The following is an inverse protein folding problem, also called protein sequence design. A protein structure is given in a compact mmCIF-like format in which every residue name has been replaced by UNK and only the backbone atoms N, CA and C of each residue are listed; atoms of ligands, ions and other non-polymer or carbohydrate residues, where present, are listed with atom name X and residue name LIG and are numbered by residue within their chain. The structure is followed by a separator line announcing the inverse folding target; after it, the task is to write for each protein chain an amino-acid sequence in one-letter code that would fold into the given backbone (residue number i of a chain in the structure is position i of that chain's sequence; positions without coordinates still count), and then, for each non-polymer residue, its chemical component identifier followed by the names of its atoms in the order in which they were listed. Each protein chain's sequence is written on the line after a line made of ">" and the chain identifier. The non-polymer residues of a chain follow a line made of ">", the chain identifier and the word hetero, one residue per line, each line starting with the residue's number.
data_IF_049621250839
#
_entry.id   IF_049621250839
#
_cell.length_a   1.000
_cell.length_b   1.000
_cell.length_c   1.000
_cell.angle_alpha   90.00
_cell.angle_beta   90.00
_cell.angle_gamma   90.00
#
_symmetry.space_group_name_H-M   'P 1'
#
loop_
_entity.id
_entity.type
_entity.pdbx_description
1 polymer ?
#
# COMPACT_ATOMS: atom_id res chain seq x y z
N UNK A 1 25.46 0.27 -8.69
CA UNK A 1 24.64 1.40 -8.82
C UNK A 1 22.98 1.03 -8.53
N UNK A 2 22.47 1.48 -7.87
CA UNK A 2 21.32 0.87 -6.99
C UNK A 2 19.99 1.69 -7.93
N UNK A 3 19.36 0.81 -8.98
CA UNK A 3 18.49 1.39 -9.58
C UNK A 3 17.27 1.34 -8.78
N UNK A 4 16.69 2.41 -8.74
CA UNK A 4 15.56 3.02 -8.33
C UNK A 4 14.43 3.17 -9.07
N UNK A 5 13.00 2.81 -8.69
CA UNK A 5 11.68 3.03 -9.28
C UNK A 5 11.16 3.95 -8.19
N UNK A 6 10.60 5.31 -7.90
CA UNK A 6 9.69 6.04 -7.02
C UNK A 6 8.26 6.34 -7.60
N UNK A 7 7.38 5.56 -6.60
CA UNK A 7 5.96 5.66 -7.12
C UNK A 7 5.12 6.46 -5.78
N UNK A 8 4.83 7.38 -5.92
CA UNK A 8 4.12 8.73 -5.54
C UNK A 8 2.81 9.73 -6.59
N UNK A 9 1.66 9.69 -5.79
CA UNK A 9 1.07 10.41 -6.79
C UNK A 9 1.20 12.26 -6.10
N UNK A 10 2.03 11.98 -5.11
CA UNK A 10 1.73 13.64 -4.72
C UNK A 10 3.53 14.04 -5.74
N UNK A 11 3.10 15.00 -6.38
CA UNK A 11 4.37 15.43 -7.60
C UNK A 11 5.34 16.36 -6.50
N UNK A 12 4.79 17.41 -5.85
CA UNK A 12 6.19 18.16 -4.83
C UNK A 12 6.48 17.30 -4.61
N UNK A 13 6.33 16.30 -3.74
CA UNK A 13 6.58 15.39 -3.14
C UNK A 13 7.72 14.54 -3.29
N UNK A 14 7.49 13.85 -4.88
CA UNK A 14 8.03 12.91 -5.86
C UNK A 14 9.47 13.52 -6.07
N UNK A 15 8.97 14.71 -7.00
CA UNK A 15 10.30 15.41 -7.83
C UNK A 15 11.20 15.90 -6.41
N UNK A 16 10.54 16.18 -5.17
CA UNK A 16 11.65 16.39 -4.06
C UNK A 16 12.45 15.26 -3.95
N UNK A 17 12.07 14.20 -3.97
CA UNK A 17 13.02 12.73 -3.48
C UNK A 17 13.62 12.50 -4.53
N UNK A 18 13.34 12.73 -5.79
CA UNK A 18 13.90 12.38 -7.24
C UNK A 18 15.15 13.26 -7.09
N UNK A 19 15.02 14.81 -6.86
CA UNK A 19 16.37 15.27 -6.33
C UNK A 19 17.41 15.65 -5.84
N UNK A 20 16.63 14.89 -4.62
CA UNK A 20 17.65 14.78 -3.51
C UNK A 20 18.27 13.23 -3.82
N UNK A 21 17.11 12.26 -4.39
CA UNK A 21 18.12 10.91 -4.08
C UNK A 21 19.27 10.76 -5.57
N UNK A 22 19.04 11.77 -6.67
CA UNK A 22 19.91 11.97 -7.68
C UNK A 22 21.02 12.26 -7.42
N UNK A 23 21.58 12.95 -5.96
CA UNK A 23 22.63 13.60 -5.34
C UNK A 23 23.67 12.52 -5.16
N UNK A 24 23.00 11.40 -4.64
CA UNK A 24 23.94 10.17 -4.04
C UNK A 24 24.71 9.08 -5.07
N UNK A 25 25.61 9.02 -5.41
CA UNK A 25 26.04 8.75 -6.09
C UNK A 25 26.29 7.06 -6.63
N UNK A 26 25.29 6.12 -5.82
CA UNK A 26 25.28 5.03 -6.42
C UNK A 26 23.92 4.62 -6.26
N UNK A 27 22.99 5.70 -6.05
CA UNK A 27 21.38 5.62 -6.54
C UNK A 27 20.95 5.84 -7.96
N UNK A 28 20.46 5.49 -8.84
CA UNK A 28 20.31 5.83 -10.08
C UNK A 28 18.22 5.59 -10.20
N UNK A 29 17.75 6.78 -10.27
CA UNK A 29 16.29 6.88 -10.36
C UNK A 29 15.89 6.67 -11.73
N UNK A 30 15.77 5.14 -12.41
CA UNK A 30 15.10 4.79 -13.62
C UNK A 30 13.80 5.11 -13.84
N UNK A 31 13.04 5.52 -13.01
CA UNK A 31 11.77 5.92 -13.21
C UNK A 31 10.61 6.55 -12.49
N UNK A 32 9.39 7.16 -12.40
CA UNK A 32 8.80 7.95 -11.80
C UNK A 32 7.63 7.54 -12.12
N UNK A 33 6.80 7.31 -11.41
CA UNK A 33 5.10 6.66 -11.43
C UNK A 33 4.12 7.61 -10.67
N UNK A 34 3.19 7.59 -10.95
CA UNK A 34 2.13 8.43 -10.29
C UNK A 34 0.61 7.54 -9.92
N UNK A 35 0.93 6.16 -9.96
CA UNK A 35 -0.37 5.71 -10.22
C UNK A 35 0.13 3.79 -10.02
N UNK A 36 -0.61 3.29 -9.32
CA UNK A 36 -0.25 1.88 -9.35
C UNK A 36 -0.49 1.14 -10.54
N UNK A 37 -1.22 0.84 -11.54
CA UNK A 37 -0.89 0.52 -12.84
C UNK A 37 -0.04 0.73 -13.66
N UNK A 38 0.81 1.72 -13.52
CA UNK A 38 2.00 2.50 -14.35
C UNK A 38 3.05 2.75 -13.24
N UNK A 39 3.35 1.88 -12.03
CA UNK A 39 4.29 1.29 -11.42
C UNK A 39 4.18 -0.02 -11.52
N UNK A 40 3.69 -0.90 -11.88
CA UNK A 40 3.65 -2.03 -12.03
C UNK A 40 3.81 -2.47 -13.67
N UNK A 41 3.96 -1.48 -14.67
CA UNK A 41 4.34 -1.95 -15.66
C UNK A 41 5.86 -1.56 -15.66
N UNK A 42 6.53 -0.52 -15.05
CA UNK A 42 7.60 0.43 -15.22
C UNK A 42 8.34 -0.86 -14.39
N UNK A 43 7.89 -1.39 -13.21
CA UNK A 43 8.48 -2.05 -12.46
C UNK A 43 8.99 -3.58 -13.46
N UNK A 44 7.68 -3.83 -14.04
CA UNK A 44 8.01 -4.72 -14.94
C UNK A 44 9.20 -5.22 -15.70
N UNK A 45 8.78 -3.86 -16.94
CA UNK A 45 9.66 -3.92 -17.70
C UNK A 45 10.94 -3.14 -17.30
N UNK A 46 11.73 -2.42 -16.28
CA UNK A 46 12.73 -1.78 -15.85
C UNK A 46 13.81 -2.42 -14.90
N UNK A 47 12.84 -3.45 -14.26
CA UNK A 47 13.60 -4.40 -13.42
C UNK A 47 14.18 -3.92 -12.48
N UNK A 48 13.44 -2.86 -11.48
CA UNK A 48 14.80 -1.84 -10.57
C UNK A 48 14.83 -2.84 -9.33
N UNK A 49 16.04 -2.38 -8.91
CA UNK A 49 16.79 -3.41 -7.66
C UNK A 49 15.88 -2.47 -6.25
N UNK A 50 15.18 -1.41 -6.17
CA UNK A 50 14.23 -1.10 -5.62
C UNK A 50 13.20 -0.21 -6.08
N UNK A 51 11.97 -0.31 -5.28
CA UNK A 51 10.76 0.10 -4.84
C UNK A 51 10.43 0.86 -4.34
N UNK A 52 10.58 2.32 -4.35
CA UNK A 52 9.63 3.35 -3.05
C UNK A 52 8.13 3.39 -3.55
N UNK A 53 7.35 3.03 -2.42
CA UNK A 53 6.08 3.04 -3.29
C UNK A 53 5.24 3.79 -2.01
N UNK A 54 4.28 4.80 -2.32
CA UNK A 54 3.10 4.90 -1.55
C UNK A 54 2.32 4.51 -1.66
N UNK A 55 1.49 4.74 -0.19
CA UNK A 55 0.16 3.25 0.18
C UNK A 55 -0.70 4.15 -0.67
N UNK A 56 -1.11 5.62 -0.44
CA UNK A 56 -2.35 6.11 -1.36
C UNK A 56 -1.82 6.29 -2.71
N UNK A 57 -2.13 5.39 -3.68
CA UNK A 57 -2.18 5.94 -5.05
C UNK A 57 -3.12 5.55 -5.96
N UNK A 58 -3.85 6.27 -7.07
CA UNK A 58 -4.94 5.69 -7.87
C UNK A 58 -4.46 4.54 -8.02
N UNK A 59 -5.45 3.62 -8.84
CA UNK A 59 -5.10 2.58 -9.39
C UNK A 59 -5.00 2.26 -11.02
N UNK A 60 -5.10 3.40 -11.23
CA UNK A 60 -5.09 3.36 -13.21
C UNK A 60 -5.21 2.41 -13.97
N UNK A 61 -5.28 2.32 -15.39
CA UNK A 61 -5.07 1.38 -16.19
C UNK A 61 -4.04 0.57 -16.36
N UNK A 62 -3.79 -0.81 -16.43
CA UNK A 62 -2.57 -1.56 -16.88
C UNK A 62 -2.17 -1.27 -18.52
N UNK A 63 -1.19 -1.71 -18.91
CA UNK A 63 -1.15 -1.38 -20.49
C UNK A 63 -1.88 -2.51 -21.08
N UNK A 64 -2.41 -3.68 -20.26
CA UNK A 64 -3.25 -4.98 -20.94
C UNK A 64 -4.37 -4.55 -21.17
N UNK A 65 -5.02 -3.07 -20.64
CA UNK A 65 -6.21 -2.61 -20.81
C UNK A 65 -7.21 -2.66 -18.95
N UNK A 66 -6.86 -3.98 -18.31
CA UNK A 66 -7.66 -4.25 -16.85
C UNK A 66 -7.16 -2.93 -15.89
N UNK A 67 -7.98 -2.58 -14.79
CA UNK A 67 -7.83 -2.14 -13.75
C UNK A 67 -6.62 -2.53 -13.00
N UNK A 68 -5.40 -1.28 -12.38
CA UNK A 68 -4.55 -1.05 -11.34
C UNK A 68 -4.56 -2.38 -10.12
N UNK A 69 -4.00 -2.74 -9.00
CA UNK A 69 -3.88 -2.69 -7.87
C UNK A 69 -4.55 -1.61 -7.52
N UNK A 70 -5.40 -1.87 -6.09
CA UNK A 70 -6.25 -0.87 -5.74
C UNK A 70 -5.48 0.35 -4.96
N UNK A 71 -3.94 -0.60 -4.41
CA UNK A 71 -3.00 0.14 -3.57
C UNK A 71 -2.14 0.16 -3.80
N UNK A 72 -0.85 0.81 -3.41
CA UNK A 72 0.18 0.73 -3.23
C UNK A 72 0.83 -0.71 -2.78
N UNK A 73 0.12 -1.17 -1.21
CA UNK A 73 0.67 -2.36 -1.07
C UNK A 73 0.04 -3.70 -2.24
N UNK A 74 -0.81 -3.64 -2.75
CA UNK A 74 -1.70 -4.61 -3.68
C UNK A 74 -0.74 -4.79 -4.81
N UNK A 75 0.25 -3.34 -4.83
CA UNK A 75 1.29 -3.04 -6.39
C UNK A 75 2.46 -4.44 -5.58
N UNK A 76 2.90 -3.95 -4.17
CA UNK A 76 4.47 -4.82 -3.73
C UNK A 76 3.71 -5.97 -3.83
N UNK A 77 2.51 -6.67 -3.43
CA UNK A 77 1.88 -8.02 -4.04
C UNK A 77 1.84 -8.65 -4.68
N UNK A 78 1.43 -7.99 -5.83
CA UNK A 78 0.95 -8.04 -7.29
C UNK A 78 2.73 -8.53 -8.30
N UNK A 79 3.16 -7.68 -7.62
CA UNK A 79 4.89 -7.87 -8.42
C UNK A 79 5.70 -9.05 -7.90
N UNK A 80 5.75 -9.02 -6.57
CA UNK A 80 6.33 -10.56 -5.86
C UNK A 80 5.33 -11.51 -6.48
N UNK A 81 4.27 -11.77 -6.75
CA UNK A 81 3.68 -12.99 -7.09
C UNK A 81 3.61 -13.06 -9.00
N UNK A 82 4.05 -12.28 -9.84
CA UNK A 82 4.28 -11.86 -10.62
C UNK A 82 5.57 -11.94 -11.44
N UNK A 83 6.48 -11.80 -10.61
CA UNK A 83 7.68 -11.75 -11.20
C UNK A 83 8.57 -12.88 -10.43
N UNK A 84 9.30 -13.30 -11.47
CA UNK A 84 10.69 -14.11 -10.84
C UNK A 84 11.70 -13.83 -10.01
N UNK A 85 11.81 -11.98 -10.23
CA UNK A 85 12.79 -11.62 -9.19
C UNK A 85 12.11 -10.26 -8.97
N UNK A 86 11.42 -10.17 -8.07
CA UNK A 86 10.81 -9.28 -7.64
C UNK A 86 11.80 -7.83 -7.15
N UNK A 87 11.41 -6.50 -7.20
CA UNK A 87 11.80 -5.62 -6.49
C UNK A 87 11.78 -5.68 -5.43
N UNK A 88 12.96 -5.22 -4.59
CA UNK A 88 12.90 -4.78 -3.17
C UNK A 88 12.00 -3.63 -2.95
N UNK A 89 10.94 -4.07 -2.18
CA UNK A 89 10.11 -2.41 -2.01
C UNK A 89 10.31 -2.00 -0.13
N UNK A 90 10.03 -0.79 -0.57
CA UNK A 90 10.09 0.19 1.01
C UNK A 90 8.58 1.08 0.36
N UNK A 91 8.04 0.96 1.76
CA UNK A 91 6.73 1.70 1.56
C UNK A 91 6.86 2.66 2.40
N UNK A 92 6.55 3.70 1.30
CA UNK A 92 6.15 5.43 2.16
C UNK A 92 4.95 5.72 2.93
N UNK A 93 4.77 5.86 3.47
CA UNK A 93 2.88 6.75 4.21
C UNK A 93 3.58 7.94 4.64
N UNK A 94 2.00 8.77 4.55
CA UNK A 94 2.13 9.97 4.94
C UNK A 94 1.75 9.75 6.66
N UNK A 95 0.90 8.21 6.99
CA UNK A 95 0.68 8.17 8.43
C UNK A 95 1.44 6.66 8.85
N UNK A 96 1.54 6.81 9.62
CA UNK A 96 2.46 4.99 10.30
C UNK A 96 1.46 4.43 10.93
N UNK A 97 0.05 3.98 9.80
CA UNK A 97 -0.70 3.13 10.65
C UNK A 97 -0.49 1.79 10.68
N UNK A 98 -0.72 1.12 12.13
CA UNK A 98 -0.06 -0.28 12.33
C UNK A 98 -0.44 -0.98 11.44
N UNK A 99 -2.05 -0.98 10.88
CA UNK A 99 -2.66 -2.10 9.84
C UNK A 99 -1.50 -1.93 8.59
N UNK A 100 -1.40 -0.91 8.03
CA UNK A 100 -0.33 -1.06 6.92
C UNK A 100 0.64 -1.58 6.93
N UNK A 101 1.65 -1.63 8.10
CA UNK A 101 2.80 -2.09 7.94
C UNK A 101 2.81 -3.96 8.31
N UNK A 102 1.39 -4.15 8.86
CA UNK A 102 2.00 -5.48 8.79
C UNK A 102 1.31 -5.94 7.51
N UNK A 103 0.00 -5.35 6.64
CA UNK A 103 0.16 -5.29 5.12
C UNK A 103 0.73 -5.54 4.31
N UNK A 104 2.15 -4.23 4.69
CA UNK A 104 3.35 -4.35 3.58
C UNK A 104 3.77 -5.49 3.77
N UNK A 105 4.68 -5.80 5.34
CA UNK A 105 5.43 -6.98 5.60
C UNK A 105 4.52 -8.26 5.00
N UNK A 106 3.23 -8.42 4.81
CA UNK A 106 2.54 -9.77 4.27
C UNK A 106 2.57 -9.75 2.96
N UNK A 107 2.80 -8.99 1.79
CA UNK A 107 3.09 -8.13 0.64
C UNK A 107 4.13 -8.34 0.20
N UNK A 108 5.21 -8.70 1.26
CA UNK A 108 6.62 -8.62 0.89
C UNK A 108 7.45 -7.39 1.13
N UNK A 109 7.28 -6.46 1.37
CA UNK A 109 7.83 -5.34 1.40
C UNK A 109 9.19 -5.55 2.63
N UNK A 110 10.31 -5.01 2.50
CA UNK A 110 10.87 -5.05 3.03
C UNK A 110 11.31 -3.58 3.88
N UNK A 111 10.91 -2.67 3.29
CA UNK A 111 10.91 -1.45 4.11
C UNK A 111 9.99 -0.73 4.51
N UNK A 112 9.70 -0.44 5.59
CA UNK A 112 8.42 0.75 6.04
C UNK A 112 8.64 1.77 6.86
N UNK A 113 8.49 3.19 5.85
CA UNK A 113 8.91 4.47 6.62
C UNK A 113 7.99 5.67 6.56
N UNK A 114 8.08 6.19 7.39
CA UNK A 114 6.65 7.37 6.99
C UNK A 114 7.79 8.82 6.34
N UNK A 115 6.65 9.10 5.93
CA UNK A 115 7.22 10.54 4.72
C UNK A 115 7.49 11.92 5.10
N UNK A 116 7.41 11.73 6.95
CA UNK A 116 8.62 12.83 7.11
C UNK A 116 9.82 12.32 7.71
N UNK A 117 10.38 11.29 7.37
CA UNK A 117 11.40 10.56 7.78
C UNK A 117 12.65 11.46 6.97
N UNK A 118 13.76 11.91 7.84
CA UNK A 118 14.59 12.75 7.17
C UNK A 118 15.22 11.51 5.74
N UNK A 119 15.59 12.87 4.96
CA UNK A 119 16.02 12.12 3.42
C UNK A 119 17.87 11.29 3.53
N UNK A 120 18.70 11.04 4.53
CA UNK A 120 19.68 10.63 4.87
C UNK A 120 19.27 9.02 5.12
N UNK A 121 18.19 9.27 6.04
CA UNK A 121 17.69 7.64 6.86
C UNK A 121 16.97 6.94 5.36
N UNK A 122 16.13 7.79 4.84
CA UNK A 122 15.81 6.78 3.37
C UNK A 122 16.76 6.63 2.72
N UNK A 123 17.78 7.24 2.12
CA UNK A 123 19.07 6.65 1.65
C UNK A 123 19.67 5.89 2.09
N UNK A 124 19.92 5.60 3.66
CA UNK A 124 20.83 4.54 4.47
C UNK A 124 19.24 2.95 4.18
N UNK A 125 17.92 3.29 3.97
CA UNK A 125 17.01 2.59 3.99
C UNK A 125 17.15 1.51 3.03
N UNK A 126 17.36 2.61 1.73
CA UNK A 126 17.26 2.29 0.23
C UNK A 126 18.64 1.00 -0.11
N UNK A 127 19.83 1.14 0.95
CA UNK A 127 21.19 1.00 1.08
C UNK A 127 21.05 -0.61 1.47
N UNK A 128 20.49 -0.65 2.62
CA UNK A 128 20.30 -1.78 3.85
C UNK A 128 19.15 -2.61 3.37
N UNK A 129 17.72 -1.95 2.57
CA UNK A 129 17.01 -3.05 1.72
C UNK A 129 17.94 -3.73 0.59
N UNK A 130 18.23 -2.81 -0.41
CA UNK A 130 19.44 -3.20 -0.94
C UNK A 130 19.98 -4.95 -1.19
N UNK A 131 20.86 -4.71 0.17
CA UNK A 131 21.37 -5.79 0.57
C UNK A 131 20.50 -6.55 1.22
N UNK A 132 19.47 -6.79 1.48
CA UNK A 132 18.37 -7.95 1.64
C UNK A 132 17.81 -8.10 3.56
N UNK A 133 18.14 -6.61 3.80
CA UNK A 133 17.87 -6.23 5.46
C UNK A 133 16.56 -5.61 5.58
N UNK A 134 15.93 -5.85 6.09
CA UNK A 134 14.69 -5.20 6.89
C UNK A 134 14.66 -3.80 7.56
N UNK A 135 13.97 -2.62 7.05
CA UNK A 135 14.07 -1.62 7.55
C UNK A 135 12.73 -1.17 7.97
N UNK A 136 12.62 -0.84 8.66
CA UNK A 136 11.16 -0.52 9.86
C UNK A 136 11.34 0.43 11.12
N UNK A 137 10.87 1.22 11.09
CA UNK A 137 10.81 2.38 12.39
C UNK A 137 10.55 1.62 13.42
N UNK A 138 11.24 1.79 14.64
CA UNK A 138 10.40 0.74 16.00
C UNK A 138 9.27 1.46 16.18
N UNK A 139 9.09 2.78 16.69
CA UNK A 139 7.60 3.46 16.54
C UNK A 139 6.53 2.62 16.10
N UNK A 140 7.17 2.50 14.95
CA UNK A 140 5.55 1.95 14.03
C UNK A 140 4.94 0.81 14.31
N UNK A 141 6.50 -0.17 14.56
CA UNK A 141 6.41 -1.52 14.51
C UNK A 141 6.05 -1.06 15.97
N UNK A 142 6.31 -1.29 17.00
CA UNK A 142 5.91 -1.30 19.02
C UNK A 142 4.11 -0.85 18.38
N UNK A 143 3.53 0.01 17.69
CA UNK A 143 2.37 0.56 17.47
C UNK A 143 1.86 -0.54 16.50
N UNK A 144 2.32 -1.17 15.44
CA UNK A 144 1.51 -2.57 14.65
C UNK A 144 1.16 -4.02 15.36
N UNK A 145 2.11 -3.66 16.72
CA UNK A 145 2.03 -4.99 17.52
C UNK A 145 1.00 -4.50 18.84
N UNK A 146 0.47 -3.37 18.73
CA UNK A 146 -0.59 -2.84 19.95
C UNK A 146 -1.68 -3.09 19.63
N UNK A 147 -1.89 -2.59 18.15
CA UNK A 147 -3.54 -3.01 17.41
C UNK A 147 -3.72 -3.98 16.93
N UNK A 148 -2.93 -5.35 16.71
CA UNK A 148 -3.22 -6.47 16.47
C UNK A 148 -3.80 -6.67 15.08
N UNK A 149 -3.86 -8.42 14.71
CA UNK A 149 -4.89 -8.48 13.50
C UNK A 149 -6.37 -7.92 13.21
N UNK A 150 -6.61 -7.83 11.81
CA UNK A 150 -7.90 -7.37 11.65
C UNK A 150 -8.73 -8.38 12.21
N UNK A 151 -9.69 -8.08 13.08
CA UNK A 151 -10.90 -9.10 13.20
C UNK A 151 -12.00 -8.93 11.94
N UNK A 152 -11.66 -8.52 10.82
CA UNK A 152 -13.15 -8.37 10.00
C UNK A 152 -12.26 -9.90 9.21
N UNK A 153 -13.26 -11.09 8.33
CA UNK A 153 -13.08 -11.58 7.63
C UNK A 153 -12.54 -10.84 5.76
N UNK A 154 -11.98 -11.94 5.38
CA UNK A 154 -11.67 -11.39 3.98
C UNK A 154 -13.18 -10.77 2.96
N UNK A 155 -14.27 -11.42 3.40
CA UNK A 155 -15.59 -11.30 2.74
C UNK A 155 -16.27 -9.50 3.16
N UNK A 156 -15.79 -9.31 4.77
CA UNK A 156 -16.11 -8.49 5.20
C UNK A 156 -15.56 -6.77 5.40
N UNK A 157 -14.00 -7.36 4.88
CA UNK A 157 -12.98 -6.43 4.18
C UNK A 157 -13.27 -5.65 3.23
N UNK A 158 -13.48 -6.77 2.16
CA UNK A 158 -14.31 -6.59 0.47
C UNK A 158 -15.34 -5.61 0.83
N UNK A 159 -16.67 -6.02 1.48
CA UNK A 159 -17.75 -5.79 1.39
C UNK A 159 -17.60 -3.72 1.85
N UNK A 160 -16.84 -3.96 3.23
CA UNK A 160 -16.49 -2.58 3.90
C UNK A 160 -15.74 -1.74 3.39
N UNK A 161 -14.66 -1.89 2.53
CA UNK A 161 -14.09 -1.16 1.63
C UNK A 161 -15.18 -0.37 0.75
N UNK A 162 -15.83 -1.23 -0.19
CA UNK A 162 -16.60 -0.60 -0.92
C UNK A 162 -17.86 0.19 -0.19
N UNK A 163 -18.81 -0.15 0.95
CA UNK A 163 -18.67 0.61 1.24
C UNK A 163 -18.38 2.11 2.04
N UNK A 164 -16.87 1.97 2.51
CA UNK A 164 -16.01 3.13 2.78
C UNK A 164 -15.80 3.81 1.83
N UNK A 165 -15.81 3.25 0.41
CA UNK A 165 -16.08 4.34 -1.06
C UNK A 165 -17.26 5.12 -1.64
N UNK A 166 -18.52 4.68 -0.10
CA UNK A 166 -19.31 5.02 -0.71
C UNK A 166 -20.82 4.32 -1.79
N UNK A 167 -20.39 3.20 -1.71
CA UNK A 167 -21.10 2.73 -2.90
C UNK A 167 -22.40 2.07 -1.83
N UNK A 168 -23.27 2.49 -2.68
CA UNK A 168 -24.65 1.56 -2.56
C UNK A 168 -24.76 -0.17 -2.27
N UNK A 169 -25.46 -0.36 -1.13
CA UNK A 169 -25.71 -1.34 -0.87
C UNK A 169 -26.24 -2.60 -2.10
N UNK A 170 -27.06 -1.80 -2.68
CA UNK A 170 -27.61 -2.47 -4.57
C UNK A 170 -25.95 -2.79 -5.29
N UNK A 171 -25.22 -1.80 -5.51
CA UNK A 171 -23.89 -1.85 -6.38
C UNK A 171 -22.96 -2.63 -5.48
N UNK A 172 -22.56 -2.61 -4.95
CA UNK A 172 -21.48 -3.49 -3.97
C UNK A 172 -22.07 -5.03 -4.28
N UNK A 173 -23.54 -5.21 -4.28
CA UNK A 173 -24.58 -6.72 -4.34
C UNK A 173 -23.75 -7.39 -5.53
N UNK A 174 -24.23 -6.07 -6.10
CA UNK A 174 -23.69 -6.75 -8.06
C UNK A 174 -22.54 -6.39 -8.28
N UNK A 175 -21.35 -6.03 -7.65
CA UNK A 175 -19.87 -5.67 -8.00
C UNK A 175 -19.11 -6.99 -7.33
N UNK A 176 -19.78 -7.61 -6.28
CA UNK A 176 -19.02 -8.70 -5.00
C UNK A 176 -20.50 -9.87 -5.60
N UNK A 177 -21.00 -10.23 -7.15
CA UNK A 177 -21.66 -11.58 -7.09
C UNK A 177 -22.60 -11.97 -5.71
N UNK A 178 -22.72 -10.75 -4.62
CA UNK A 178 -23.84 -11.08 -3.25
C UNK A 178 -25.23 -10.85 -3.65
N UNK A 179 -26.02 -11.12 -2.78
CA UNK A 179 -27.19 -10.71 -3.14
C UNK A 179 -27.25 -9.39 -1.64
N UNK A 180 -28.18 -7.85 -1.53
CA UNK A 180 -27.76 -7.18 -0.49
C UNK A 180 -28.28 -7.51 0.79
N UNK A 181 -29.34 -8.39 1.13
CA UNK A 181 -29.17 -8.98 2.40
C UNK A 181 -27.74 -9.71 2.92
N UNK A 182 -27.24 -10.17 2.22
CA UNK A 182 -25.44 -10.65 2.27
C UNK A 182 -24.94 -9.07 2.39
N UNK A 183 -24.76 -8.66 1.87
CA UNK A 183 -24.13 -7.30 2.31
C UNK A 183 -24.29 -6.69 3.34
N UNK A 184 -25.93 -6.70 3.51
CA UNK A 184 -26.11 -5.46 5.29
C UNK A 184 -25.96 -7.07 5.83
N UNK A 185 -25.92 -8.06 6.09
CA UNK A 185 -25.13 -9.12 6.75
C UNK A 185 -24.15 -8.61 7.70
N UNK A 186 -22.79 -8.61 6.51
CA UNK A 186 -21.68 -8.95 6.26
C UNK A 186 -20.80 -7.03 6.97
N UNK A 187 -21.45 -5.93 6.58
CA UNK A 187 -21.69 -4.85 7.43
C UNK A 187 -22.45 -4.85 8.74
N UNK A 188 -23.17 -5.51 9.06
CA UNK A 188 -23.43 -5.38 10.51
C UNK A 188 -22.53 -6.23 11.38
N UNK A 189 -22.10 -7.33 10.49
CA UNK A 189 -21.12 -7.92 11.62
C UNK A 189 -19.80 -7.21 11.44
N UNK A 190 -19.12 -6.80 10.49
CA UNK A 190 -18.26 -5.27 10.62
C UNK A 190 -18.52 -4.93 12.02
N UNK A 191 -19.16 -4.21 11.77
CA UNK A 191 -20.14 -3.07 12.57
C UNK A 191 -19.63 -3.35 13.71
N UNK A 192 -20.14 -4.94 14.24
CA UNK A 192 -20.37 -5.78 15.73
C UNK A 192 -19.07 -6.07 16.32
N UNK A 193 -17.92 -6.49 15.19
CA UNK A 193 -16.35 -6.68 15.66
C UNK A 193 -16.10 -5.84 15.73
N UNK A 194 -16.21 -4.68 15.24
CA UNK A 194 -15.49 -3.28 15.06
C UNK A 194 -15.73 -2.17 16.56
N UNK A 195 -16.42 -2.91 16.94
CA UNK A 195 -17.67 -2.38 18.44
C UNK A 195 -18.19 -0.51 18.33
N UNK A 196 -18.62 -0.48 16.65
CA UNK A 196 -18.76 1.11 16.63
C UNK A 196 -20.64 1.23 16.03
N UNK A 197 -21.23 2.28 16.00
CA UNK A 197 -22.45 2.37 16.22
C UNK A 197 -22.93 2.54 14.55
N UNK A 198 -21.90 2.69 13.49
CA UNK A 198 -22.92 2.94 12.02
C UNK A 198 -21.80 2.52 10.74
N UNK A 199 -22.25 2.16 9.98
CA UNK A 199 -21.30 1.49 8.51
C UNK A 199 -20.08 2.68 8.67
N UNK A 200 -20.52 4.01 8.37
CA UNK A 200 -19.27 4.85 8.28
C UNK A 200 -18.37 5.09 9.47
N UNK A 201 -18.76 4.81 10.74
CA UNK A 201 -17.52 4.33 11.43
C UNK A 201 -17.03 3.40 11.29
N UNK A 202 -17.56 2.21 10.87
CA UNK A 202 -16.85 1.04 11.07
C UNK A 202 -15.60 1.10 9.67
N UNK A 203 -16.00 2.00 8.69
CA UNK A 203 -14.90 1.98 7.35
C UNK A 203 -13.95 3.34 7.91
N UNK A 204 -14.44 3.82 8.76
CA UNK A 204 -13.00 5.21 9.17
C UNK A 204 -12.47 4.20 10.22
N UNK A 205 -12.68 3.59 10.99
CA UNK A 205 -11.83 2.61 12.25
C UNK A 205 -11.08 1.81 11.33
N UNK A 206 -11.47 0.94 10.28
CA UNK A 206 -10.89 0.25 9.87
C UNK A 206 -9.98 0.95 8.48
N UNK A 207 -9.76 1.79 8.29
CA UNK A 207 -9.27 2.55 7.35
C UNK A 207 -8.37 2.95 8.10
N UNK A 208 -8.22 3.56 9.45
CA UNK A 208 -7.24 4.07 10.26
C UNK A 208 -6.60 2.96 11.18
N UNK A 209 -7.19 1.86 11.03
CA UNK A 209 -6.08 0.77 11.31
C UNK A 209 -5.97 -0.06 10.25
N UNK A 210 -6.10 0.28 8.78
CA UNK A 210 -5.03 -0.02 8.31
C UNK A 210 -5.76 -1.12 7.53
N UNK A 211 -7.05 -2.05 7.92
CA UNK A 211 -7.78 -3.17 7.63
C UNK A 211 -8.33 -3.27 6.78
N UNK A 212 -8.54 -2.29 6.30
CA UNK A 212 -8.99 -1.68 4.08
C UNK A 212 -8.19 -1.43 3.36
#
# INVERSE_FOLDING_TARGET
>A
MIRLVIADDQHILRSGLVALLRLENDIEVVAETADCASTVDQATELRPDVLLLDVQMPAGTLANGEPGPEDGIEVAAHLRDTLDQPPRVIVLTTFGRAGYLRRAMEAGAQGFMVKDTPVERLVDAVRRVQQGLRVVDPDLAAQSLAVGASPLTAKETEVLRAAARGESTAAIARSLFLSEGTVRNHVSSAIGKLQVSSRADAGKVATENGWL
#
